data_IF_062920269597
#
_entry.id   IF_062920269597
#
_cell.length_a   1.000
_cell.length_b   1.000
_cell.length_c   1.000
_cell.angle_alpha   90.00
_cell.angle_beta   90.00
_cell.angle_gamma   90.00
#
_symmetry.space_group_name_H-M   'P 1'
#
loop_
_entity.id
_entity.type
_entity.pdbx_description
1 polymer ?
#
# COMPACT_ATOMS: atom_id res chain seq x y z
N UNK A 1 10.75 13.19 -27.11
CA UNK A 1 10.15 13.68 -25.43
C UNK A 1 8.98 13.60 -25.49
N UNK A 2 7.84 12.16 -24.87
CA UNK A 2 7.12 12.26 -25.50
C UNK A 2 6.03 13.41 -23.86
N UNK A 3 5.80 13.96 -24.02
CA UNK A 3 5.29 15.21 -23.27
C UNK A 3 4.21 14.33 -22.54
N UNK A 4 3.92 14.16 -21.22
CA UNK A 4 2.47 13.88 -20.49
C UNK A 4 1.65 14.30 -20.89
N UNK A 5 0.59 13.90 -21.82
CA UNK A 5 -0.46 14.27 -22.15
C UNK A 5 -1.59 14.17 -20.85
N UNK A 6 -1.27 14.20 -19.64
CA UNK A 6 -1.53 14.88 -18.33
C UNK A 6 -2.12 15.98 -18.21
N UNK A 7 -3.28 16.42 -17.62
CA UNK A 7 -4.17 17.23 -17.71
C UNK A 7 -3.16 18.63 -16.67
N UNK A 8 -2.87 19.59 -16.37
CA UNK A 8 -2.55 20.19 -15.08
C UNK A 8 -3.63 19.89 -14.11
N UNK A 9 -2.76 19.59 -13.15
CA UNK A 9 -3.69 19.12 -11.70
C UNK A 9 -4.30 17.67 -11.98
N UNK A 10 -4.45 16.74 -12.77
CA UNK A 10 -4.15 15.36 -13.03
C UNK A 10 -3.89 15.13 -11.48
N UNK A 11 -4.71 14.10 -10.82
CA UNK A 11 -4.33 13.41 -10.16
C UNK A 11 -4.44 12.17 -10.11
N UNK A 12 -3.29 10.84 -10.05
CA UNK A 12 -3.65 9.64 -10.16
C UNK A 12 -4.29 8.72 -8.31
N UNK A 13 -5.48 8.96 -8.20
CA UNK A 13 -6.22 8.43 -7.28
C UNK A 13 -7.78 7.57 -7.24
N UNK A 14 -7.04 6.18 -7.95
CA UNK A 14 -8.01 5.11 -8.15
C UNK A 14 -8.44 4.53 -6.73
N UNK A 15 -10.07 4.70 -7.13
CA UNK A 15 -11.11 3.72 -5.92
C UNK A 15 -10.22 2.65 -5.92
N UNK A 16 -10.86 1.86 -4.65
CA UNK A 16 -10.57 0.29 -4.11
C UNK A 16 -11.45 -0.47 -5.65
N UNK A 17 -12.20 -0.12 -5.94
CA UNK A 17 -13.12 -0.60 -7.76
C UNK A 17 -12.50 -0.67 -8.69
N UNK A 18 -11.85 0.47 -8.87
CA UNK A 18 -11.15 0.80 -9.93
C UNK A 18 -9.80 -0.06 -10.09
N UNK A 19 -8.99 0.34 -8.62
CA UNK A 19 -7.45 -0.84 -8.56
C UNK A 19 -7.94 -2.31 -8.77
N UNK A 20 -9.33 -3.16 -8.71
CA UNK A 20 -9.46 -4.44 -8.99
C UNK A 20 -10.31 -4.54 -10.23
N UNK A 21 -11.46 -3.99 -10.65
CA UNK A 21 -11.76 -3.93 -11.98
C UNK A 21 -11.11 -3.45 -13.12
N UNK A 22 -10.84 -2.08 -12.90
CA UNK A 22 -10.34 -1.26 -13.87
C UNK A 22 -8.59 -1.65 -14.46
N UNK A 23 -7.82 -2.28 -13.12
CA UNK A 23 -7.01 -2.43 -13.13
C UNK A 23 -6.47 -4.14 -13.79
N UNK A 24 -6.50 -4.34 -12.46
CA UNK A 24 -5.99 -6.26 -11.87
C UNK A 24 -7.01 -6.79 -13.03
N UNK A 25 -7.98 -6.51 -13.41
CA UNK A 25 -8.92 -7.71 -14.06
C UNK A 25 -8.10 -8.06 -15.63
N UNK A 26 -7.98 -6.36 -16.15
CA UNK A 26 -7.35 -6.40 -17.61
C UNK A 26 -6.23 -7.56 -17.74
N UNK A 27 -5.26 -7.17 -16.76
CA UNK A 27 -4.66 -7.40 -16.34
C UNK A 27 -3.99 -8.85 -16.17
N UNK A 28 -4.49 -9.67 -15.34
CA UNK A 28 -4.91 -10.71 -15.28
C UNK A 28 -5.60 -11.97 -15.93
N UNK A 29 -6.82 -11.25 -16.42
CA UNK A 29 -7.77 -12.18 -16.91
C UNK A 29 -7.78 -11.96 -18.45
N UNK A 30 -7.68 -10.79 -19.24
CA UNK A 30 -7.43 -10.45 -20.69
C UNK A 30 -5.94 -9.92 -20.83
N UNK A 31 -4.86 -10.63 -19.78
CA UNK A 31 -3.70 -10.15 -20.54
C UNK A 31 -3.52 -8.99 -21.07
N UNK A 32 -4.01 -7.88 -20.60
CA UNK A 32 -3.73 -6.71 -21.35
C UNK A 32 -2.77 -5.76 -20.66
N UNK A 33 -1.97 -5.49 -21.58
CA UNK A 33 -0.64 -4.61 -20.55
C UNK A 33 -1.67 -3.38 -20.31
N UNK A 34 -1.35 -2.57 -19.29
CA UNK A 34 -1.59 -1.28 -18.94
C UNK A 34 -1.54 -0.34 -20.46
N UNK A 35 -2.34 0.49 -20.02
CA UNK A 35 -2.32 1.49 -21.06
C UNK A 35 -1.19 2.44 -20.60
N UNK A 36 -0.62 3.20 -21.57
CA UNK A 36 0.90 3.73 -22.12
C UNK A 36 1.03 4.76 -20.81
N UNK A 37 0.19 5.35 -20.75
CA UNK A 37 -0.44 6.62 -19.19
C UNK A 37 -0.15 6.44 -18.34
N UNK A 38 -0.66 4.75 -17.47
CA UNK A 38 -0.48 4.40 -16.52
C UNK A 38 1.31 3.76 -15.70
N UNK A 39 2.04 3.34 -17.14
CA UNK A 39 3.22 3.25 -16.98
C UNK A 39 4.12 4.14 -15.78
N UNK A 40 3.65 5.24 -15.70
CA UNK A 40 4.25 6.11 -14.39
C UNK A 40 3.54 5.83 -13.27
N UNK A 41 2.66 5.58 -13.26
CA UNK A 41 1.79 5.18 -11.92
C UNK A 41 1.99 3.49 -11.25
N UNK A 42 2.12 2.88 -11.97
CA UNK A 42 2.25 1.45 -11.87
C UNK A 42 3.66 1.20 -11.80
N UNK A 43 4.41 0.09 -10.61
CA UNK A 43 5.72 0.10 -11.12
C UNK A 43 5.52 -1.75 -10.77
N UNK A 44 6.64 -2.41 -11.45
CA UNK A 44 6.71 -3.77 -11.33
C UNK A 44 7.66 -3.69 -9.62
N UNK A 45 7.24 -4.27 -9.06
CA UNK A 45 7.82 -4.13 -7.88
C UNK A 45 8.29 -5.44 -6.82
N UNK A 46 8.54 -6.44 -6.35
CA UNK A 46 8.62 -7.42 -5.51
C UNK A 46 8.87 -6.92 -4.05
N UNK A 47 6.95 -6.74 -3.68
CA UNK A 47 7.43 -6.39 -2.27
C UNK A 47 7.49 -7.57 -1.31
N UNK A 48 7.55 -8.62 -1.29
CA UNK A 48 7.57 -9.61 -0.71
C UNK A 48 8.86 -10.56 -0.85
N UNK A 49 9.29 -10.71 0.52
CA UNK A 49 10.33 -11.27 0.32
C UNK A 49 11.76 -10.59 -0.47
N UNK A 50 11.89 -9.62 -0.08
CA UNK A 50 13.37 -8.88 -0.88
C UNK A 50 13.83 -8.35 0.33
N UNK A 51 14.92 -7.68 0.46
CA UNK A 51 15.79 -7.39 1.30
C UNK A 51 16.10 -5.71 1.82
N UNK A 52 14.96 -4.92 0.80
CA UNK A 52 14.98 -3.65 0.98
C UNK A 52 14.03 -3.21 1.61
N UNK A 53 14.61 -2.22 2.74
CA UNK A 53 13.61 -1.35 3.77
C UNK A 53 12.65 -0.58 2.84
N UNK A 54 11.51 -0.09 3.30
CA UNK A 54 10.11 0.41 2.25
C UNK A 54 10.69 1.71 1.71
N UNK A 55 11.35 2.37 3.52
CA UNK A 55 11.82 3.64 2.68
C UNK A 55 12.81 4.01 1.51
N UNK A 56 13.78 3.34 1.17
CA UNK A 56 14.80 3.04 -0.37
C UNK A 56 13.72 2.50 -1.12
N UNK A 57 12.80 1.27 -0.87
CA UNK A 57 12.05 1.89 -1.93
C UNK A 57 11.24 2.75 -2.41
N UNK A 58 10.10 3.48 -1.38
CA UNK A 58 9.99 4.62 -1.84
C UNK A 58 10.58 5.46 -2.36
N UNK A 59 11.52 5.99 -2.07
CA UNK A 59 13.13 6.55 -2.75
C UNK A 59 13.23 6.61 -3.86
N UNK A 60 13.53 5.36 -3.95
CA UNK A 60 13.63 4.47 -5.66
C UNK A 60 12.71 4.90 -6.62
N UNK A 61 11.32 4.65 -6.46
CA UNK A 61 10.18 4.79 -7.69
C UNK A 61 9.91 5.98 -7.10
N UNK A 62 10.39 7.24 -6.47
CA UNK A 62 10.14 8.95 -6.48
C UNK A 62 9.13 9.50 -5.84
N UNK A 63 8.62 8.37 -4.76
CA UNK A 63 7.85 8.57 -3.40
C UNK A 63 8.62 9.95 -3.03
N UNK A 64 9.39 10.41 -2.79
CA UNK A 64 9.70 12.31 -2.35
C UNK A 64 9.24 13.19 -3.20
N UNK A 65 8.57 13.05 -4.62
CA UNK A 65 8.91 14.32 -5.48
C UNK A 65 6.97 13.54 -5.18
N UNK A 66 6.31 12.57 -4.55
CA UNK A 66 4.77 12.61 -4.87
C UNK A 66 4.22 13.78 -3.99
N UNK A 67 3.00 14.70 -4.22
CA UNK A 67 2.48 15.59 -3.60
C UNK A 67 1.25 14.70 -3.87
N UNK A 68 0.72 14.32 -2.19
CA UNK A 68 -0.55 14.28 -2.01
C UNK A 68 -1.22 12.90 -2.53
N UNK A 69 -0.27 12.09 -2.99
CA UNK A 69 -0.10 10.98 -3.81
C UNK A 69 0.16 9.60 -3.02
N UNK A 70 0.05 8.07 -3.36
CA UNK A 70 0.98 7.11 -3.21
C UNK A 70 1.58 6.46 -4.18
N UNK A 71 2.22 5.41 -3.82
CA UNK A 71 2.95 4.60 -4.66
C UNK A 71 2.32 3.70 -5.25
N UNK A 72 2.38 2.88 -6.10
CA UNK A 72 1.37 1.69 -6.51
C UNK A 72 2.13 0.65 -7.39
N UNK A 73 2.28 -0.61 -6.64
CA UNK A 73 3.41 -1.54 -7.26
C UNK A 73 2.38 -2.62 -7.46
N UNK A 74 2.72 -3.59 -9.03
CA UNK A 74 2.68 -4.44 -9.46
C UNK A 74 3.72 -5.46 -8.50
N UNK A 75 3.00 -6.52 -7.42
CA UNK A 75 3.69 -7.12 -6.98
C UNK A 75 3.02 -8.76 -6.89
N UNK A 76 4.12 -9.72 -7.23
CA UNK A 76 4.06 -11.47 -7.33
C UNK A 76 4.08 -11.69 -5.92
N UNK A 77 3.14 -12.48 -5.50
CA UNK A 77 3.04 -13.23 -4.09
C UNK A 77 3.86 -14.13 -4.09
N UNK A 78 4.65 -14.39 -2.79
CA UNK A 78 5.16 -15.41 -2.35
C UNK A 78 5.05 -16.83 -1.43
N UNK A 79 4.67 -17.42 -2.48
CA UNK A 79 3.83 -19.06 -1.04
C UNK A 79 4.84 -18.92 -0.40
N UNK A 80 4.79 -19.18 1.01
CA UNK A 80 4.87 -20.35 1.99
C UNK A 80 4.60 -21.41 1.84
N UNK A 81 3.32 -21.46 1.88
CA UNK A 81 2.36 -22.96 1.58
C UNK A 81 1.30 -22.38 0.72
N UNK A 82 0.48 -23.11 0.62
CA UNK A 82 -1.01 -23.04 -0.82
C UNK A 82 -1.53 -21.73 0.14
N UNK A 83 -1.54 -21.68 1.56
CA UNK A 83 -2.81 -20.97 2.14
C UNK A 83 -1.57 -19.82 3.05
N UNK A 84 -0.72 -19.73 2.99
CA UNK A 84 0.10 -18.66 3.56
C UNK A 84 1.18 -17.91 2.92
N UNK A 85 1.28 -16.69 2.66
CA UNK A 85 1.63 -15.86 1.76
C UNK A 85 3.13 -15.57 2.37
N UNK A 86 4.48 -15.29 2.17
CA UNK A 86 5.59 -14.86 2.53
C UNK A 86 5.11 -13.00 2.89
N UNK A 87 5.32 -12.33 4.10
CA UNK A 87 4.91 -10.92 4.57
C UNK A 87 6.12 -10.37 5.11
N UNK A 88 7.52 -10.97 4.72
CA UNK A 88 8.87 -10.77 4.84
C UNK A 88 9.40 -9.54 4.58
N UNK A 89 9.81 -8.72 4.52
CA UNK A 89 10.69 -7.63 3.43
C UNK A 89 11.51 -6.62 4.50
N UNK A 90 12.89 -6.43 3.54
CA UNK A 90 14.00 -5.29 4.45
C UNK A 90 14.64 -6.37 5.41
N UNK A 91 15.48 -5.79 5.95
CA UNK A 91 16.44 -6.54 6.23
C UNK A 91 15.57 -6.89 8.26
N UNK A 92 15.20 -8.15 7.97
CA UNK A 92 14.49 -8.57 8.98
C UNK A 92 13.11 -7.94 8.90
N UNK A 93 12.07 -7.07 8.49
CA UNK A 93 11.00 -6.96 9.23
C UNK A 93 10.05 -7.22 8.04
N UNK A 94 8.78 -7.07 8.44
CA UNK A 94 7.66 -7.80 7.90
C UNK A 94 6.14 -7.03 7.77
N UNK A 95 5.52 -6.98 6.86
CA UNK A 95 4.03 -6.13 6.65
C UNK A 95 3.14 -7.31 7.42
N UNK A 96 2.54 -6.33 8.35
CA UNK A 96 1.78 -6.96 9.53
C UNK A 96 0.13 -6.78 9.21
N UNK A 97 -0.71 -7.33 9.21
CA UNK A 97 -2.06 -7.12 8.96
C UNK A 97 -2.50 -6.11 9.98
N UNK A 98 -3.63 -5.24 9.80
CA UNK A 98 -3.80 -4.11 10.68
C UNK A 98 -5.53 -4.39 10.94
N UNK A 99 -6.13 -4.73 10.18
CA UNK A 99 -7.44 -5.04 10.04
C UNK A 99 -8.19 -6.01 9.10
N UNK A 100 -9.28 -6.41 9.94
CA UNK A 100 -9.81 -7.64 9.05
C UNK A 100 -10.04 -7.21 7.48
N UNK A 101 -9.95 -7.95 6.31
CA UNK A 101 -9.96 -7.36 5.09
C UNK A 101 -11.04 -7.29 4.58
N UNK A 102 -11.14 -6.13 3.54
CA UNK A 102 -12.83 -5.81 3.07
C UNK A 102 -12.67 -6.41 1.79
N UNK A 103 -14.33 -6.58 1.59
CA UNK A 103 -14.31 -7.31 0.05
C UNK A 103 -14.61 -5.99 -0.60
N UNK A 104 -14.28 -6.01 -1.85
CA UNK A 104 -14.26 -4.93 -3.09
C UNK A 104 -15.55 -5.11 -4.17
N UNK A 105 -16.18 -4.57 -4.21
CA UNK A 105 -17.47 -4.49 -4.98
C UNK A 105 -17.20 -3.59 -6.31
N UNK A 106 -18.30 -4.35 -7.25
CA UNK A 106 -17.87 -3.23 -8.51
C UNK A 106 -19.27 -2.89 -8.27
N UNK A 107 -19.63 -1.42 -8.73
CA UNK A 107 -20.86 -1.08 -8.76
C UNK A 107 -21.30 -1.64 -10.33
N UNK A 108 -22.43 -1.81 -9.97
CA UNK A 108 -23.53 -2.41 -11.32
C UNK A 108 -24.84 -1.46 -10.75
N UNK A 109 -25.18 -0.72 -12.14
CA UNK A 109 -26.81 -0.01 -11.52
C UNK A 109 -27.69 -0.93 -12.08
N UNK A 110 -28.31 -0.97 -10.98
CA UNK A 110 -29.51 -1.85 -10.88
C UNK A 110 -28.89 -3.20 -10.36
N UNK A 111 -28.15 -3.63 -9.69
CA UNK A 111 -27.36 -4.42 -8.62
C UNK A 111 -27.23 -3.64 -7.48
N UNK A 112 -27.99 -3.81 -6.43
CA UNK A 112 -27.49 -3.41 -5.04
C UNK A 112 -26.45 -4.14 -4.35
N UNK A 113 -26.49 -4.93 -4.57
CA UNK A 113 -25.80 -6.60 -3.85
C UNK A 113 -24.84 -7.58 -4.50
N UNK A 114 -23.91 -6.61 -5.67
CA UNK A 114 -23.13 -7.26 -6.84
C UNK A 114 -21.76 -8.37 -5.85
N UNK A 115 -22.05 -9.66 -6.45
CA UNK A 115 -21.01 -10.53 -6.03
C UNK A 115 -19.68 -9.53 -5.89
N UNK A 116 -18.51 -9.82 -4.69
CA UNK A 116 -17.58 -8.72 -4.72
C UNK A 116 -16.40 -9.84 -5.75
N UNK A 117 -16.12 -8.55 -6.42
CA UNK A 117 -15.03 -8.90 -7.45
C UNK A 117 -13.58 -9.00 -6.75
N UNK A 118 -13.13 -8.84 -5.46
CA UNK A 118 -11.75 -8.81 -5.02
C UNK A 118 -11.91 -8.48 -3.78
N UNK A 119 -10.34 -8.51 -3.54
CA UNK A 119 -9.92 -8.28 -1.64
C UNK A 119 -8.96 -6.58 -1.74
N UNK A 120 -9.35 -6.02 -0.71
CA UNK A 120 -8.65 -5.47 0.13
C UNK A 120 -7.92 -5.96 1.51
N UNK A 121 -6.23 -5.88 1.91
CA UNK A 121 -5.72 -6.16 2.80
C UNK A 121 -5.00 -5.02 3.37
N UNK A 122 -5.00 -4.69 4.70
CA UNK A 122 -4.15 -4.14 5.35
C UNK A 122 -3.02 -3.82 6.06
N UNK A 123 -1.82 -3.81 5.88
CA UNK A 123 -0.73 -3.73 6.70
C UNK A 123 -0.09 -2.45 7.16
N UNK A 124 1.04 -3.22 7.73
CA UNK A 124 1.79 -1.56 8.40
C UNK A 124 3.47 -2.39 8.39
N UNK A 125 3.97 -2.23 7.97
CA UNK A 125 5.39 -2.60 8.25
C UNK A 125 6.02 -2.60 9.59
N UNK A 126 6.13 -3.45 10.36
CA UNK A 126 6.96 -4.20 11.80
C UNK A 126 8.08 -4.45 11.78
N UNK A 127 9.30 -3.82 12.17
CA UNK A 127 10.85 -3.70 12.06
C UNK A 127 11.59 -3.26 13.57
N UNK A 128 11.31 -3.83 14.96
CA UNK A 128 11.47 -2.66 15.99
C UNK A 128 13.00 -2.14 15.33
N UNK A 129 14.47 -2.71 15.14
CA UNK A 129 15.49 -2.56 14.81
C UNK A 129 15.50 -1.48 13.79
N UNK A 130 14.94 -1.25 12.99
CA UNK A 130 14.52 -0.34 11.81
C UNK A 130 14.41 0.87 11.90
N UNK A 131 14.86 2.15 11.58
CA UNK A 131 13.94 3.47 11.34
C UNK A 131 12.57 3.82 10.72
N UNK A 132 12.43 2.37 9.83
CA UNK A 132 10.98 2.35 9.29
C UNK A 132 10.22 2.00 9.77
N UNK A 133 9.96 1.40 11.15
CA UNK A 133 9.51 0.80 12.24
C UNK A 133 8.21 1.33 12.20
N UNK A 134 6.58 1.08 11.36
CA UNK A 134 5.69 1.19 12.25
C UNK A 134 5.02 2.54 10.84
N UNK A 135 6.11 2.84 9.83
CA UNK A 135 6.41 4.28 9.13
C UNK A 135 5.85 4.19 8.35
N UNK A 136 5.48 2.96 7.34
CA UNK A 136 4.84 2.63 6.52
C UNK A 136 3.36 1.57 6.77
N UNK A 137 2.50 2.04 5.32
CA UNK A 137 0.89 0.88 5.28
C UNK A 137 1.72 0.48 3.94
N UNK A 138 0.55 -0.21 4.17
CA UNK A 138 0.54 -0.77 2.57
C UNK A 138 -0.72 -1.78 2.42
N UNK A 139 -1.83 -1.18 1.52
CA UNK A 139 -2.78 -1.81 0.84
C UNK A 139 -2.62 -2.50 -0.19
N UNK A 140 -2.75 -3.42 0.30
CA UNK A 140 -3.02 -4.87 -0.64
C UNK A 140 -3.91 -5.37 -1.69
N UNK A 141 -4.05 -5.34 -3.11
CA UNK A 141 -5.85 -5.51 -3.41
C UNK A 141 -5.85 -6.95 -4.55
N UNK A 142 -6.45 -8.08 -4.30
CA UNK A 142 -6.61 -9.14 -5.14
C UNK A 142 -7.51 -9.33 -5.61
N UNK A 143 -7.91 -9.96 -6.77
CA UNK A 143 -8.88 -10.59 -7.72
C UNK A 143 -9.20 -11.35 -7.41
N UNK A 144 -10.84 -12.11 -7.32
CA UNK A 144 -11.35 -13.02 -7.62
C UNK A 144 -11.93 -13.33 -9.03
N UNK A 145 -11.70 -14.87 -9.11
CA UNK A 145 -12.11 -15.77 -10.05
C UNK A 145 -13.45 -16.05 -10.19
N UNK A 146 -14.14 -15.31 -10.32
CA UNK A 146 -15.40 -14.90 -10.23
C UNK A 146 -16.37 -15.11 -8.50
N UNK A 147 -17.60 -16.01 -8.63
CA UNK A 147 -18.05 -15.85 -7.33
C UNK A 147 -18.03 -17.03 -6.26
N UNK A 148 -17.96 -16.77 -5.08
CA UNK A 148 -17.47 -17.86 -3.97
C UNK A 148 -18.31 -18.11 -3.08
N UNK A 149 -18.82 -19.20 -2.39
CA UNK A 149 -19.30 -20.01 -1.21
C UNK A 149 -18.98 -19.16 0.09
N UNK A 150 -17.71 -18.88 0.05
CA UNK A 150 -17.17 -18.48 0.84
C UNK A 150 -15.81 -17.42 0.86
N UNK A 151 -16.10 -16.07 1.27
CA UNK A 151 -15.49 -15.48 0.81
C UNK A 151 -14.10 -14.53 2.19
N UNK A 152 -14.17 -15.45 2.96
CA UNK A 152 -13.48 -15.58 4.43
C UNK A 152 -11.97 -16.50 4.05
N UNK A 153 -12.07 -17.46 3.02
CA UNK A 153 -10.89 -17.81 2.45
C UNK A 153 -9.51 -17.03 2.37
N UNK A 154 -8.65 -16.90 2.89
CA UNK A 154 -7.17 -16.07 2.19
C UNK A 154 -6.31 -17.07 1.38
N UNK A 155 -6.63 -17.78 0.56
CA UNK A 155 -6.48 -18.20 -0.97
C UNK A 155 -6.78 -17.15 -1.30
N UNK A 156 -5.70 -16.83 -2.38
CA UNK A 156 -5.76 -16.20 -3.39
C UNK A 156 -6.05 -16.74 -4.73
N UNK A 157 -6.66 -16.45 -6.03
CA UNK A 157 -6.59 -17.50 -6.80
C UNK A 157 -5.95 -16.83 -8.24
N UNK A 158 -5.33 -15.36 -7.58
CA UNK A 158 -3.81 -15.16 -8.69
C UNK A 158 -2.92 -14.80 -7.89
N UNK A 159 -1.46 -15.00 -8.44
CA UNK A 159 -0.39 -14.66 -8.08
C UNK A 159 0.18 -13.19 -7.87
N UNK A 160 -0.58 -12.71 -8.31
CA UNK A 160 -0.31 -10.98 -8.93
C UNK A 160 -1.31 -10.27 -7.69
N UNK A 161 -0.77 -9.31 -7.32
CA UNK A 161 -2.01 -8.13 -6.80
C UNK A 161 -1.26 -6.67 -6.66
N UNK A 162 -1.84 -6.12 -6.57
CA UNK A 162 -1.85 -4.31 -6.36
C UNK A 162 -1.62 -3.76 -5.33
N UNK A 163 -0.22 -3.11 -4.96
CA UNK A 163 -0.42 -2.69 -3.69
C UNK A 163 -0.17 -1.18 -3.88
N UNK A 164 -0.54 -0.60 -2.63
CA UNK A 164 -0.63 1.04 -2.69
C UNK A 164 0.44 1.07 -1.29
N UNK A 165 1.56 1.73 -1.31
CA UNK A 165 1.99 2.29 -0.44
C UNK A 165 2.18 3.19 -0.05
N UNK A 166 2.08 3.32 1.55
CA UNK A 166 2.38 5.34 1.58
C UNK A 166 3.02 5.43 2.97
N UNK A 167 3.08 6.67 3.56
CA UNK A 167 3.50 7.04 4.40
C UNK A 167 2.43 6.62 5.67
N UNK A 168 2.90 6.11 6.99
CA UNK A 168 1.89 6.71 7.85
C UNK A 168 2.45 7.58 9.05
N UNK A 169 0.97 9.11 8.86
CA UNK A 169 1.62 10.41 9.00
C UNK A 169 1.27 9.87 11.05
N UNK A 170 0.53 9.42 11.40
CA UNK A 170 0.64 9.03 12.70
C UNK A 170 2.05 8.74 13.25
N UNK A 171 3.30 8.45 12.91
CA UNK A 171 4.84 8.15 13.47
C UNK A 171 5.18 9.84 13.49
N UNK A 172 4.82 10.28 12.29
CA UNK A 172 5.15 12.18 12.40
C UNK A 172 4.46 12.96 13.25
N UNK A 173 3.16 12.79 13.75
CA UNK A 173 2.35 13.00 14.86
C UNK A 173 2.81 12.67 15.86
N UNK A 174 3.36 11.39 16.12
CA UNK A 174 4.45 11.20 17.21
C UNK A 174 5.45 11.93 17.81
N UNK A 175 6.47 11.93 16.58
CA UNK A 175 7.57 12.60 16.38
C UNK A 175 7.57 13.71 16.94
N UNK A 176 6.79 14.65 16.38
CA UNK A 176 6.79 16.15 16.14
C UNK A 176 5.71 16.14 17.94
N UNK A 177 5.24 15.79 18.25
CA UNK A 177 4.66 15.76 19.87
C UNK A 177 6.10 15.38 21.12
N UNK A 178 6.45 14.57 20.69
CA UNK A 178 7.63 14.41 21.64
C UNK A 178 8.71 15.33 21.19
N UNK A 179 9.53 16.08 20.46
CA UNK A 179 10.07 17.22 20.22
C UNK A 179 8.97 18.12 20.74
N UNK A 180 8.19 18.64 20.54
CA UNK A 180 7.12 19.96 21.63
C UNK A 180 7.50 19.40 23.30
N UNK A 181 7.26 18.24 23.78
CA UNK A 181 7.42 18.28 24.90
C UNK A 181 8.68 18.05 25.73
N UNK A 182 9.86 17.89 24.94
CA UNK A 182 11.19 17.67 25.31
C UNK A 182 11.09 19.45 24.99
N UNK A 183 11.13 19.78 24.24
CA UNK A 183 11.32 21.37 24.52
C UNK A 183 10.59 22.05 25.52
N UNK A 184 9.36 21.96 25.67
CA UNK A 184 8.72 22.49 27.51
C UNK A 184 9.24 21.96 28.44
N UNK A 185 10.06 21.10 28.46
CA UNK A 185 10.92 20.38 29.93
C UNK A 185 12.18 21.03 30.11
N UNK A 186 12.86 21.54 28.67
CA UNK A 186 13.96 21.87 28.72
C UNK A 186 13.87 23.86 29.15
N UNK A 187 12.82 24.48 28.89
CA UNK A 187 12.35 25.57 29.43
C UNK A 187 12.29 25.73 30.83
N UNK A 188 11.36 24.35 31.34
CA UNK A 188 10.75 24.72 32.83
C UNK A 188 12.19 24.47 33.28
N UNK A 189 13.08 23.59 33.08
CA UNK A 189 14.28 23.75 33.93
C UNK A 189 15.44 24.94 34.11
N UNK A 190 15.40 25.73 32.63
CA UNK A 190 16.28 26.58 32.52
C UNK A 190 15.45 28.24 33.49
N UNK A 191 13.62 27.82 33.81
CA UNK A 191 13.30 28.80 34.23
C UNK A 191 13.14 29.05 36.19
N UNK A 192 13.76 27.44 36.45
CA UNK A 192 13.78 27.15 37.58
C UNK A 192 15.03 27.15 38.03
N UNK A 193 16.10 27.22 37.70
CA UNK A 193 17.47 27.34 38.29
C UNK A 193 18.09 29.24 37.94
N UNK A 194 16.64 30.01 38.23
CA UNK A 194 17.27 31.47 38.34
C UNK A 194 16.58 31.85 39.04
N UNK A 195 16.52 31.33 40.12
CA UNK A 195 15.96 31.38 41.82
C UNK A 195 16.91 30.58 42.38
#
# INVERSE_FOLDING_TARGET
MEESLVPFGFRFRPSDEEIVGSFLYPFLVESKPFMSLYNNFFHACNLFGNNTEPSEIWKKYGGPQLVDTDLYFISKLKKLTPKRMDRRIGNGGTWSETESSKLVHEKVSGNPNPNPIGRKRKFRYENKGSEDHTGWLLDEYSLFDGPKNDYNQRSYDFDFVICRMRKNDRVGIKATNLKRGSQDKEEKKMTTNKR
#
